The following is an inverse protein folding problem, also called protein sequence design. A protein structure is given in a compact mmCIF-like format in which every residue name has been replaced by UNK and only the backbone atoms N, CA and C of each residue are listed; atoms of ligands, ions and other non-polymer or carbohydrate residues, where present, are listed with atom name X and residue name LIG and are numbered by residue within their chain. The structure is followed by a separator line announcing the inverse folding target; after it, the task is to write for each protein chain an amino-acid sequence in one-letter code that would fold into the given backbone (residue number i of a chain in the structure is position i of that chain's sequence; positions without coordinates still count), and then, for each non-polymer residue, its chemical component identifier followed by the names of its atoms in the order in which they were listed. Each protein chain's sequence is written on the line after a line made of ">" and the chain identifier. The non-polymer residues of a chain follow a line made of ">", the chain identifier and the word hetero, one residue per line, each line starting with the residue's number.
data_IF_332348163892
#
_entry.id   IF_332348163892
#
_cell.length_a   1.000
_cell.length_b   1.000
_cell.length_c   1.000
_cell.angle_alpha   90.00
_cell.angle_beta   90.00
_cell.angle_gamma   90.00
#
_symmetry.space_group_name_H-M   'P 1'
#
loop_
_entity.id
_entity.type
_entity.pdbx_description
1 polymer ?
#
# COMPACT_ATOMS: atom_id res chain seq x y z
N UNK A 1 9.00 15.06 -13.72
CA UNK A 1 10.38 14.29 -13.41
C UNK A 1 9.93 13.55 -12.43
N UNK A 2 10.83 11.99 -12.26
CA UNK A 2 10.68 11.10 -11.16
C UNK A 2 11.39 11.34 -9.66
N UNK A 3 10.40 10.81 -8.89
CA UNK A 3 11.30 11.61 -7.40
C UNK A 3 12.11 10.84 -7.57
N UNK A 4 13.22 11.24 -6.96
CA UNK A 4 14.84 10.21 -6.99
C UNK A 4 14.67 9.83 -4.81
N UNK A 5 14.38 10.30 -4.36
CA UNK A 5 14.22 10.53 -2.96
C UNK A 5 12.83 9.63 -2.39
N UNK A 6 12.26 9.55 -2.94
CA UNK A 6 10.95 8.13 -2.98
C UNK A 6 12.12 6.75 -2.49
N UNK A 7 12.27 6.08 -1.74
CA UNK A 7 12.48 4.89 -1.18
C UNK A 7 12.20 3.47 -2.47
N UNK A 8 13.32 2.88 -2.63
CA UNK A 8 13.12 2.07 -3.39
C UNK A 8 12.21 2.82 -4.80
N UNK A 9 12.02 3.40 -4.83
CA UNK A 9 10.70 3.59 -6.38
C UNK A 9 9.76 2.75 -5.85
N UNK A 10 9.23 2.35 -4.61
CA UNK A 10 8.01 1.57 -4.07
C UNK A 10 6.77 2.10 -5.08
N UNK A 11 6.33 3.54 -4.85
CA UNK A 11 5.08 3.83 -5.67
C UNK A 11 5.31 5.07 -6.06
N UNK A 12 6.21 5.31 -6.64
CA UNK A 12 7.11 6.21 -7.88
C UNK A 12 5.34 6.67 -8.63
N UNK A 13 4.49 5.84 -9.32
CA UNK A 13 3.30 5.76 -10.04
C UNK A 13 2.65 6.43 -9.14
N UNK A 14 2.26 6.32 -8.21
CA UNK A 14 1.24 7.14 -7.21
C UNK A 14 1.67 8.66 -7.03
N UNK A 15 2.96 8.62 -7.01
CA UNK A 15 3.73 9.84 -6.70
C UNK A 15 3.05 11.06 -7.91
N UNK A 16 4.07 10.37 -8.80
CA UNK A 16 4.05 10.62 -10.97
C UNK A 16 2.42 11.27 -10.51
N UNK A 17 1.23 10.24 -10.46
CA UNK A 17 -0.13 10.21 -10.67
C UNK A 17 -0.63 11.61 -9.95
N UNK A 18 -0.41 11.51 -8.69
CA UNK A 18 -0.65 12.45 -7.78
C UNK A 18 0.05 13.60 -8.13
N UNK A 19 1.13 14.37 -8.69
CA UNK A 19 1.36 15.09 -9.46
C UNK A 19 0.73 15.65 -10.36
N UNK A 20 0.64 15.07 -11.24
CA UNK A 20 -0.17 15.27 -12.59
C UNK A 20 -1.29 15.53 -12.37
N UNK A 21 -2.76 15.04 -12.00
CA UNK A 21 -3.60 15.54 -11.49
C UNK A 21 -3.87 16.82 -10.85
N UNK A 22 -2.47 17.15 -9.91
CA UNK A 22 -2.55 18.59 -9.36
C UNK A 22 -1.82 19.72 -10.59
N UNK A 23 -0.87 19.20 -11.68
CA UNK A 23 -0.86 20.05 -12.90
C UNK A 23 -1.88 20.11 -13.67
N UNK A 24 -3.09 19.02 -13.95
CA UNK A 24 -4.08 19.73 -14.73
C UNK A 24 -4.81 18.30 -15.10
N UNK A 25 -5.51 17.85 -15.90
CA UNK A 25 -6.44 16.74 -16.39
C UNK A 25 -6.09 15.80 -16.59
N UNK A 26 -6.25 14.77 -16.83
CA UNK A 26 -6.20 13.46 -17.49
C UNK A 26 -7.46 12.71 -17.73
N UNK A 27 -7.07 12.18 -18.73
CA UNK A 27 -8.50 11.35 -19.82
C UNK A 27 -7.90 10.01 -19.25
N UNK A 28 -9.01 9.23 -18.73
CA UNK A 28 -8.93 7.91 -19.16
C UNK A 28 -9.61 7.37 -20.32
N UNK A 29 -9.00 6.52 -21.61
CA UNK A 29 -9.54 5.47 -22.47
C UNK A 29 -10.17 4.35 -22.06
N UNK A 30 -10.86 4.23 -22.43
CA UNK A 30 -12.02 2.46 -22.07
C UNK A 30 -11.74 1.95 -23.18
N UNK A 31 -10.88 2.38 -23.86
CA UNK A 31 -10.68 0.85 -25.07
C UNK A 31 -8.81 0.40 -24.34
N UNK A 32 -9.07 -0.91 -24.27
CA UNK A 32 -8.16 -1.66 -23.98
C UNK A 32 -6.78 -1.54 -25.05
N UNK A 33 -6.39 -0.31 -24.99
CA UNK A 33 -4.82 -0.06 -26.09
C UNK A 33 -3.12 -1.10 -26.18
N UNK A 34 -3.74 -2.05 -24.88
CA UNK A 34 -2.40 -2.43 -24.64
C UNK A 34 -2.93 -3.38 -23.80
N UNK A 35 -1.60 -4.96 -23.79
CA UNK A 35 -1.96 -6.04 -23.18
C UNK A 35 -0.82 -6.02 -22.08
N UNK A 36 -0.81 -6.41 -21.09
CA UNK A 36 0.29 -6.35 -19.91
C UNK A 36 0.30 -7.82 -19.49
N UNK A 37 0.85 -8.01 -19.70
CA UNK A 37 1.89 -9.60 -19.07
C UNK A 37 1.57 -9.21 -17.41
N UNK A 38 0.71 -9.81 -16.51
CA UNK A 38 1.37 -9.84 -15.39
C UNK A 38 2.88 -10.50 -14.35
N UNK A 39 3.30 -9.59 -14.37
CA UNK A 39 4.60 -10.43 -13.51
C UNK A 39 4.58 -10.24 -11.75
N UNK A 40 5.51 -10.78 -12.01
CA UNK A 40 5.90 -10.63 -9.59
C UNK A 40 6.62 -9.11 -9.66
N UNK A 41 5.80 -8.48 -8.26
CA UNK A 41 6.32 -7.46 -8.24
C UNK A 41 7.62 -7.68 -7.94
N UNK A 42 8.49 -6.32 -8.20
CA UNK A 42 10.16 -6.40 -7.89
C UNK A 42 10.27 -5.85 -6.32
N UNK A 43 9.17 -5.40 -5.48
CA UNK A 43 9.00 -5.48 -4.06
C UNK A 43 8.65 -6.34 -3.49
N UNK A 44 8.00 -7.89 -4.04
CA UNK A 44 7.46 -8.69 -3.59
C UNK A 44 8.61 -8.69 -1.51
N UNK A 45 7.95 -8.64 -1.05
CA UNK A 45 8.48 -9.02 0.43
C UNK A 45 9.34 -8.19 0.77
N UNK A 46 9.93 -7.03 0.36
CA UNK A 46 10.81 -5.84 0.73
C UNK A 46 10.11 -4.67 2.05
N UNK A 47 9.08 -5.49 2.51
CA UNK A 47 8.79 -4.63 4.13
C UNK A 47 9.13 -3.68 4.68
N UNK A 48 10.58 -3.22 4.84
CA UNK A 48 10.89 -2.19 5.14
C UNK A 48 11.19 -0.94 4.02
N UNK A 49 11.22 -1.12 3.04
CA UNK A 49 11.48 -0.45 1.51
C UNK A 49 9.91 0.08 1.32
N UNK A 50 9.21 -0.96 1.51
CA UNK A 50 7.39 -0.60 1.72
C UNK A 50 6.80 0.53 2.47
N UNK A 51 7.07 0.41 3.76
CA UNK A 51 6.63 1.16 5.21
C UNK A 51 7.93 2.39 4.72
N UNK A 52 8.93 2.52 4.76
CA UNK A 52 9.33 3.37 4.32
C UNK A 52 8.93 4.50 3.16
N UNK A 53 8.32 3.99 2.07
CA UNK A 53 7.92 4.55 1.20
C UNK A 53 6.27 5.22 1.31
N UNK A 54 5.40 3.77 2.24
CA UNK A 54 4.09 4.57 2.65
C UNK A 54 4.08 5.93 3.67
N UNK A 55 5.10 6.49 4.59
CA UNK A 55 5.64 7.27 5.39
C UNK A 55 5.75 8.60 3.92
N UNK A 56 6.96 8.40 3.45
CA UNK A 56 7.12 9.43 2.81
C UNK A 56 5.71 9.66 1.56
N UNK A 57 5.29 9.21 1.41
CA UNK A 57 3.93 9.76 0.45
C UNK A 57 2.87 10.25 1.47
N UNK A 58 2.57 9.79 2.72
CA UNK A 58 1.75 10.46 3.18
C UNK A 58 2.24 11.74 3.97
N UNK A 59 3.64 11.83 4.25
CA UNK A 59 4.06 13.32 4.20
C UNK A 59 4.31 14.50 2.89
N UNK A 60 4.42 13.95 2.16
CA UNK A 60 4.66 14.57 0.53
C UNK A 60 3.01 15.04 0.43
N UNK A 61 2.07 14.28 0.76
CA UNK A 61 0.89 14.44 -0.25
C UNK A 61 -0.21 14.85 0.67
N UNK A 62 -0.67 15.74 0.62
CA UNK A 62 -1.46 16.62 1.97
C UNK A 62 -2.99 15.48 1.40
N UNK A 63 -3.27 15.91 0.42
CA UNK A 63 -4.20 15.00 -0.30
C UNK A 63 -4.75 13.90 0.61
N UNK A 64 -3.93 12.66 1.02
CA UNK A 64 -4.03 11.66 1.53
C UNK A 64 -5.04 12.26 2.87
N UNK A 65 -4.69 13.34 3.55
CA UNK A 65 -4.76 13.83 4.63
C UNK A 65 -6.82 14.16 4.34
N UNK A 66 -7.26 14.12 3.11
CA UNK A 66 -8.18 15.24 2.96
C UNK A 66 -9.06 13.54 2.25
N UNK A 67 -8.20 12.48 2.10
CA UNK A 67 -9.76 11.19 1.78
C UNK A 67 -9.70 9.98 2.69
N UNK A 68 -10.37 10.18 3.54
CA UNK A 68 -10.46 8.66 5.07
C UNK A 68 -9.78 7.69 4.17
N UNK A 69 -10.38 7.09 2.93
CA UNK A 69 -9.98 5.54 2.84
C UNK A 69 -8.91 5.29 1.92
N UNK A 70 -8.34 6.55 1.09
CA UNK A 70 -7.09 6.73 1.00
C UNK A 70 -6.43 5.97 2.10
N UNK A 71 -6.02 7.51 2.64
CA UNK A 71 -5.23 7.23 3.97
C UNK A 71 -5.37 5.97 5.07
N UNK A 72 -6.77 5.10 5.09
CA UNK A 72 -6.62 4.21 5.57
C UNK A 72 -6.16 2.91 4.77
N UNK A 73 -6.26 3.13 3.54
CA UNK A 73 -5.66 1.92 2.42
C UNK A 73 -3.73 1.88 2.65
N UNK A 74 -3.32 3.23 3.01
CA UNK A 74 -2.09 3.37 3.18
C UNK A 74 -2.01 2.68 4.55
N UNK A 75 -2.65 3.08 5.57
CA UNK A 75 -2.13 2.24 7.02
C UNK A 75 -2.36 0.80 6.95
N UNK A 76 -3.61 0.57 6.21
CA UNK A 76 -3.40 -0.94 6.32
C UNK A 76 -2.12 -1.37 5.62
N UNK A 77 -2.33 -1.11 4.77
CA UNK A 77 -0.84 -1.83 3.62
C UNK A 77 0.55 -1.53 4.58
N UNK A 78 0.88 -0.11 5.07
CA UNK A 78 1.90 -0.24 6.22
C UNK A 78 1.92 -1.31 7.83
N UNK A 79 0.67 -1.25 8.63
CA UNK A 79 0.65 -2.55 8.97
C UNK A 79 0.86 -3.81 8.97
N UNK A 80 0.42 -4.00 7.59
CA UNK A 80 1.07 -5.26 7.10
C UNK A 80 2.45 -5.98 6.92
N UNK A 81 2.84 -4.40 6.53
CA UNK A 81 4.65 -4.42 6.03
C UNK A 81 4.99 -4.43 7.65
N UNK A 82 4.58 -3.82 8.11
CA UNK A 82 5.01 -4.33 9.91
C UNK A 82 4.89 -5.26 10.58
N UNK A 83 3.99 -5.64 10.27
CA UNK A 83 3.41 -7.33 10.94
C UNK A 83 4.52 -8.40 10.41
N UNK A 84 4.18 -8.12 9.19
CA UNK A 84 5.26 -9.16 8.77
C UNK A 84 7.14 -9.05 8.90
N UNK A 85 7.57 -7.86 9.32
CA UNK A 85 8.51 -7.47 10.10
C UNK A 85 9.00 -7.74 11.29
N UNK A 86 7.50 -8.20 12.32
CA UNK A 86 7.56 -8.37 13.76
C UNK A 86 6.97 -7.48 14.54
N UNK A 87 6.78 -6.33 13.88
CA UNK A 87 6.66 -4.97 14.78
C UNK A 87 5.57 -4.90 14.90
N UNK A 88 5.13 -5.87 16.17
CA UNK A 88 3.95 -6.10 16.81
C UNK A 88 2.58 -4.66 17.16
N UNK A 89 3.57 -3.78 17.88
CA UNK A 89 3.20 -2.48 18.60
C UNK A 89 3.03 -1.18 17.35
N UNK A 90 3.79 -1.56 16.38
CA UNK A 90 3.39 -0.34 15.10
C UNK A 90 2.71 -1.11 14.58
N UNK A 91 2.61 -2.64 14.06
CA UNK A 91 0.97 -3.11 13.07
C UNK A 91 0.13 -2.83 13.94
N UNK A 92 -0.25 -2.83 15.41
CA UNK A 92 -1.42 -2.64 16.22
C UNK A 92 -1.92 -1.67 15.68
N UNK A 93 -0.85 -0.54 16.00
CA UNK A 93 -1.43 1.27 15.93
C UNK A 93 -2.14 1.73 14.03
N UNK A 94 -1.17 1.06 13.49
CA UNK A 94 -1.79 1.21 11.81
C UNK A 94 -3.52 0.35 12.21
N UNK A 95 -3.39 -0.81 12.48
CA UNK A 95 -4.84 -1.64 12.09
C UNK A 95 -5.61 -0.59 12.84
N UNK A 96 -5.54 -0.22 14.15
CA UNK A 96 -5.91 1.01 14.54
C UNK A 96 -6.82 2.09 14.15
N UNK A 97 -5.97 2.92 13.46
CA UNK A 97 -5.50 4.20 12.79
C UNK A 97 -6.63 3.33 11.05
N UNK A 98 -6.79 2.59 10.59
CA UNK A 98 -7.03 2.12 9.49
C UNK A 98 -8.56 2.21 9.84
N UNK A 99 -9.12 1.40 11.24
CA UNK A 99 -10.61 0.88 11.48
C UNK A 99 -11.19 2.39 11.99
N UNK A 100 -10.53 3.25 12.40
CA UNK A 100 -11.26 4.01 13.05
C UNK A 100 -11.52 5.37 11.54
N UNK A 101 -10.45 5.26 10.45
CA UNK A 101 -10.75 5.76 9.47
C UNK A 101 -11.97 5.11 8.43
N UNK A 102 -11.80 3.84 8.18
CA UNK A 102 -12.87 3.22 7.11
C UNK A 102 -12.15 1.56 7.99
N UNK A 103 -13.38 1.35 8.96
CA UNK A 103 -13.72 -0.40 9.15
C UNK A 103 -13.80 -1.15 7.95
N UNK A 104 -14.16 -1.04 6.91
CA UNK A 104 -14.22 -1.85 5.41
C UNK A 104 -13.38 -2.15 5.03
N UNK A 105 -11.64 -1.29 5.82
CA UNK A 105 -10.82 -2.10 4.45
C UNK A 105 -10.63 -3.69 5.17
N UNK A 106 -10.30 -4.18 3.71
CA UNK A 106 -10.07 -5.50 3.84
C UNK A 106 -8.51 -5.93 4.63
N UNK A 107 -7.61 -5.30 4.30
CA UNK A 107 -6.28 -5.84 5.20
C UNK A 107 -5.96 -5.56 6.31
N UNK A 108 -7.03 -4.94 6.82
CA UNK A 108 -7.30 -5.43 8.73
C UNK A 108 -7.44 -6.61 8.98
N UNK A 109 -8.24 -7.54 8.57
CA UNK A 109 -8.53 -8.80 8.52
C UNK A 109 -7.71 -9.65 8.73
N UNK A 110 -6.88 -9.41 7.88
CA UNK A 110 -5.35 -10.54 7.77
C UNK A 110 -4.09 -9.80 8.29
N UNK A 111 -4.23 -8.64 8.23
CA UNK A 111 -3.27 -8.14 9.39
C UNK A 111 -3.06 -8.65 10.61
N UNK A 112 -4.18 -8.52 11.59
CA UNK A 112 -4.17 -8.93 12.71
C UNK A 112 -3.83 -10.68 12.94
N UNK A 113 -4.14 -11.41 12.14
CA UNK A 113 -3.90 -12.71 12.50
C UNK A 113 -2.20 -13.01 12.32
N UNK A 114 -1.82 -12.39 11.32
CA UNK A 114 -0.38 -12.38 10.59
C UNK A 114 0.57 -11.52 12.29
N UNK A 115 0.10 -10.43 13.22
CA UNK A 115 0.59 -10.14 14.11
C UNK A 115 0.29 -10.65 15.16
N UNK A 116 -0.68 -11.69 15.41
CA UNK A 116 -0.91 -12.58 16.45
C UNK A 116 0.24 -13.87 16.22
N UNK A 117 0.95 -13.80 15.02
CA UNK A 117 1.61 -15.54 14.66
C UNK A 117 0.50 -16.18 14.67
N UNK A 118 -0.73 -16.37 13.79
CA UNK A 118 -2.23 -17.28 13.84
C UNK A 118 -1.50 -18.16 11.79
N UNK A 119 -1.08 -16.60 11.01
CA UNK A 119 -0.60 -17.02 9.80
C UNK A 119 0.33 -16.51 9.25
N UNK A 120 1.39 -17.29 8.49
CA UNK A 120 2.49 -16.15 8.19
C UNK A 120 2.14 -15.46 6.99
N UNK A 121 3.07 -14.21 6.90
CA UNK A 121 2.94 -13.16 5.82
C UNK A 121 3.19 -13.97 4.09
N UNK A 122 3.73 -14.56 4.20
CA UNK A 122 4.18 -15.20 3.32
C UNK A 122 2.78 -15.79 2.44
N UNK A 123 2.17 -16.47 3.62
CA UNK A 123 0.99 -17.54 3.27
C UNK A 123 -0.47 -16.62 2.99
N UNK A 124 -0.30 -15.47 3.79
CA UNK A 124 -1.41 -14.55 3.07
C UNK A 124 -0.90 -14.02 1.84
N UNK A 125 0.64 -13.67 1.13
CA UNK A 125 0.36 -13.13 0.16
C UNK A 125 0.81 -14.10 -1.09
N UNK A 126 0.74 -14.97 -1.02
CA UNK A 126 0.17 -16.72 -1.83
C UNK A 126 -1.34 -16.17 -2.24
N UNK A 127 -2.17 -16.39 -1.34
CA UNK A 127 -3.33 -16.16 -1.77
C UNK A 127 -4.20 -15.13 -2.29
N UNK A 128 -2.96 -14.26 -1.97
CA UNK A 128 -3.51 -12.73 -2.65
C UNK A 128 -3.28 -12.67 -3.84
N UNK A 129 -2.10 -13.28 -4.16
CA UNK A 129 -1.37 -13.49 -5.35
C UNK A 129 -1.96 -14.79 -6.40
N UNK A 130 -2.46 -15.67 -5.84
CA UNK A 130 -3.35 -16.79 -6.94
C UNK A 130 -4.48 -15.50 -7.12
N UNK A 131 -5.17 -14.92 -6.70
CA UNK A 131 -6.44 -14.08 -6.59
C UNK A 131 -5.85 -13.01 -7.69
N UNK A 132 -5.09 -12.85 -8.12
CA UNK A 132 -4.24 -11.40 -9.23
C UNK A 132 -4.47 -10.00 -8.52
N UNK A 133 -4.15 -10.28 -6.57
CA UNK A 133 -4.17 -9.11 -5.72
C UNK A 133 -2.96 -8.96 -4.75
N UNK A 134 -2.99 -7.52 -4.77
CA UNK A 134 -1.47 -7.40 -3.45
C UNK A 134 -1.81 -7.44 -2.66
N UNK A 135 -1.12 -6.83 -1.44
CA UNK A 135 -1.55 -6.14 -0.43
C UNK A 135 -2.60 -5.34 -0.07
#
# INVERSE_FOLDING_TARGET
>A
MIDEALPGSFAEDYDFMIRLLQAGHVSIVEEALVTIRWGQSLFAKDWATIVRAIDYLIAKHEIFSKDRRALARLYGQRGFAEAAMGNRSRALRDVWRTVRLYPLEKRTSVTLPVVLGLISPERVMHWANERGRGI
#
